data_IF_603503861989
#
_entry.id   IF_603503861989
#
_cell.length_a   1.000
_cell.length_b   1.000
_cell.length_c   1.000
_cell.angle_alpha   90.00
_cell.angle_beta   90.00
_cell.angle_gamma   90.00
#
_symmetry.space_group_name_H-M   'P 1'
#
loop_
_entity.id
_entity.type
_entity.pdbx_description
1 polymer ?
#
# COMPACT_ATOMS: atom_id res chain seq x y z
N UNK A 1 -24.13 -15.50 32.90
CA UNK A 1 -23.31 -16.59 32.51
C UNK A 1 -22.18 -15.72 31.82
N UNK A 2 -20.82 -16.18 32.22
CA UNK A 2 -19.98 -15.98 31.74
C UNK A 2 -19.20 -16.59 30.91
N UNK A 3 -18.94 -16.48 29.68
CA UNK A 3 -18.13 -17.79 28.80
C UNK A 3 -16.72 -17.17 28.76
N UNK A 4 -16.36 -17.80 29.53
CA UNK A 4 -14.79 -18.13 29.31
C UNK A 4 -14.49 -18.67 28.15
N UNK A 5 -13.80 -18.16 27.28
CA UNK A 5 -12.65 -19.32 26.28
C UNK A 5 -11.88 -17.90 25.17
N UNK A 6 -10.94 -17.61 25.60
CA UNK A 6 -9.97 -16.67 24.60
C UNK A 6 -8.60 -17.97 25.36
N UNK A 7 -8.57 -18.76 24.37
CA UNK A 7 -6.82 -19.45 24.40
C UNK A 7 -5.85 -18.48 23.59
N UNK A 8 -5.00 -18.49 24.36
CA UNK A 8 -4.02 -17.37 23.97
C UNK A 8 -3.03 -18.03 22.80
N UNK A 9 -2.81 -17.48 21.47
CA UNK A 9 -2.06 -18.07 20.46
C UNK A 9 -0.57 -16.91 20.91
N UNK A 10 0.13 -17.37 21.32
CA UNK A 10 1.19 -17.16 21.54
C UNK A 10 2.55 -17.21 20.63
N UNK A 11 2.54 -16.11 19.82
CA UNK A 11 3.87 -15.89 18.89
C UNK A 11 4.96 -15.44 19.29
N UNK A 12 6.35 -16.72 20.65
CA UNK A 12 7.38 -15.85 21.53
C UNK A 12 8.40 -16.43 19.76
N UNK A 13 9.86 -15.60 19.37
CA UNK A 13 10.47 -14.68 20.11
C UNK A 13 11.46 -13.66 18.70
N UNK A 14 11.45 -12.74 18.46
CA UNK A 14 12.71 -12.32 17.60
C UNK A 14 13.65 -12.08 18.72
N UNK A 15 15.03 -12.11 19.74
CA UNK A 15 15.70 -11.70 20.35
C UNK A 15 16.47 -10.20 19.65
N UNK A 16 16.09 -9.26 20.82
CA UNK A 16 16.85 -8.35 20.47
C UNK A 16 18.06 -8.23 21.04
N UNK A 17 19.46 -7.83 20.41
CA UNK A 17 21.11 -7.52 21.26
C UNK A 17 20.91 -6.67 21.51
N UNK A 18 20.68 -6.16 22.87
CA UNK A 18 21.68 -5.24 23.36
C UNK A 18 23.04 -5.72 23.72
N UNK A 19 24.13 -4.93 23.60
CA UNK A 19 25.21 -4.88 24.22
C UNK A 19 26.08 -4.00 23.35
N UNK A 20 25.66 -2.75 24.26
CA UNK A 20 27.22 -1.80 24.11
C UNK A 20 27.39 -2.09 25.49
N UNK A 21 28.95 -2.61 25.77
CA UNK A 21 30.16 -2.13 26.47
C UNK A 21 31.33 -2.82 26.99
N UNK A 22 32.64 -1.98 26.31
CA UNK A 22 33.46 -2.25 27.04
C UNK A 22 34.57 -3.07 26.52
N UNK A 23 36.00 -2.64 25.93
CA UNK A 23 37.29 -2.87 26.15
C UNK A 23 37.65 -3.68 27.16
N UNK A 24 38.21 -4.88 27.29
CA UNK A 24 39.90 -5.24 27.73
C UNK A 24 40.38 -6.53 27.02
N UNK A 25 41.35 -6.28 27.00
CA UNK A 25 42.81 -7.13 26.47
C UNK A 25 42.74 -8.14 27.48
N UNK A 26 42.82 -9.47 26.40
CA UNK A 26 44.03 -10.92 26.69
C UNK A 26 44.23 -11.95 26.30
N UNK A 27 45.53 -12.58 25.64
CA UNK A 27 45.56 -13.44 24.97
C UNK A 27 45.34 -14.91 25.70
N UNK A 28 45.29 -16.03 25.33
CA UNK A 28 46.10 -17.47 25.47
C UNK A 28 45.03 -18.32 25.65
N UNK A 29 45.24 -19.65 24.22
CA UNK A 29 45.15 -21.23 24.32
C UNK A 29 44.26 -22.10 24.83
N UNK A 30 43.68 -22.93 23.94
CA UNK A 30 44.13 -24.30 24.15
C UNK A 30 42.94 -24.44 24.79
N UNK A 31 41.92 -26.04 24.48
CA UNK A 31 41.72 -26.87 25.07
C UNK A 31 39.66 -27.62 24.62
N UNK A 32 40.22 -28.54 23.27
CA UNK A 32 39.11 -29.38 22.70
C UNK A 32 38.38 -30.19 23.16
N UNK A 33 37.13 -30.06 22.81
CA UNK A 33 36.60 -31.53 22.60
C UNK A 33 35.40 -31.29 21.64
N UNK A 34 35.03 -31.86 20.51
CA UNK A 34 34.15 -32.11 19.72
C UNK A 34 32.42 -32.79 19.74
N UNK A 35 31.68 -31.75 19.34
CA UNK A 35 30.57 -33.10 18.78
C UNK A 35 29.88 -32.36 17.75
N UNK A 36 29.63 -33.60 16.89
CA UNK A 36 29.50 -33.26 14.93
C UNK A 36 28.04 -33.61 14.96
N UNK A 37 27.54 -32.69 13.98
CA UNK A 37 26.47 -33.40 12.97
C UNK A 37 26.30 -32.62 11.51
N UNK A 38 27.37 -32.33 10.35
CA UNK A 38 27.00 -33.39 9.11
C UNK A 38 25.55 -32.63 8.68
N UNK A 39 25.77 -31.00 7.77
CA UNK A 39 25.87 -31.62 6.23
C UNK A 39 26.60 -30.44 5.67
N UNK A 40 27.59 -30.39 5.13
CA UNK A 40 28.47 -30.16 4.36
C UNK A 40 28.59 -30.93 2.67
N UNK A 41 27.98 -30.57 1.77
CA UNK A 41 29.03 -29.46 1.07
C UNK A 41 29.33 -30.44 0.31
N UNK A 42 29.73 -30.77 -1.15
CA UNK A 42 30.59 -31.61 -1.36
C UNK A 42 30.43 -31.21 -3.34
N UNK A 43 31.29 -30.23 -3.36
CA UNK A 43 31.92 -30.16 -4.83
C UNK A 43 33.25 -30.55 -4.46
N UNK A 44 33.62 -31.34 -5.14
CA UNK A 44 35.25 -31.76 -5.78
C UNK A 44 35.09 -31.84 -7.22
N UNK A 45 36.16 -30.93 -6.99
CA UNK A 45 36.92 -30.61 -8.76
C UNK A 45 37.34 -31.89 -9.51
N UNK A 46 37.13 -32.32 -10.67
CA UNK A 46 37.76 -32.79 -12.11
C UNK A 46 37.76 -34.35 -11.59
N UNK A 47 37.13 -35.17 -12.74
CA UNK A 47 37.45 -35.97 -13.82
C UNK A 47 36.67 -37.38 -13.70
N UNK A 48 36.11 -37.07 -15.62
CA UNK A 48 35.83 -38.52 -16.07
C UNK A 48 35.10 -39.40 -15.80
N UNK A 49 33.75 -39.30 -15.65
CA UNK A 49 32.74 -40.88 -16.13
C UNK A 49 31.25 -40.21 -16.07
N UNK A 50 30.54 -40.38 -17.39
CA UNK A 50 29.03 -39.96 -17.64
C UNK A 50 28.02 -40.69 -16.70
N UNK A 51 27.84 -40.18 -16.39
CA UNK A 51 26.40 -40.49 -15.33
C UNK A 51 25.67 -39.41 -15.80
N UNK A 52 24.67 -39.64 -16.84
CA UNK A 52 23.33 -38.72 -17.21
C UNK A 52 22.57 -38.74 -16.04
N UNK A 53 22.52 -37.50 -14.99
CA UNK A 53 21.40 -37.12 -14.51
C UNK A 53 20.73 -36.38 -15.12
N UNK A 54 19.67 -37.19 -15.81
CA UNK A 54 18.53 -36.72 -16.04
C UNK A 54 17.52 -36.51 -14.74
N UNK A 55 18.02 -35.15 -13.98
CA UNK A 55 16.73 -34.90 -13.30
C UNK A 55 15.98 -34.23 -14.10
N UNK A 56 15.14 -34.80 -14.83
CA UNK A 56 14.28 -34.27 -15.79
C UNK A 56 12.66 -34.15 -14.88
N UNK A 57 12.79 -32.78 -13.39
CA UNK A 57 12.08 -32.45 -13.09
C UNK A 57 10.98 -31.82 -14.65
N UNK A 58 9.76 -31.92 -14.72
CA UNK A 58 8.89 -32.19 -15.74
C UNK A 58 8.49 -30.87 -15.16
N UNK A 59 9.64 -29.74 -15.76
CA UNK A 59 9.37 -28.15 -15.16
C UNK A 59 8.24 -27.72 -16.36
N UNK A 60 7.00 -27.37 -15.69
CA UNK A 60 5.84 -27.14 -16.23
C UNK A 60 6.50 -26.00 -17.38
N UNK A 61 6.12 -26.19 -18.80
CA UNK A 61 6.77 -24.82 -19.28
C UNK A 61 5.72 -23.50 -19.22
N UNK A 62 7.27 -22.65 -19.08
CA UNK A 62 6.76 -21.31 -18.43
C UNK A 62 5.77 -20.61 -19.01
N UNK A 63 5.63 -20.60 -20.42
CA UNK A 63 4.88 -20.13 -21.65
C UNK A 63 3.19 -20.78 -21.31
N UNK A 64 3.03 -21.88 -20.97
CA UNK A 64 1.56 -22.51 -20.54
C UNK A 64 1.42 -21.55 -19.12
N UNK A 65 2.36 -21.59 -18.52
CA UNK A 65 2.13 -21.23 -16.73
C UNK A 65 1.23 -19.69 -17.27
N UNK A 66 2.13 -18.93 -17.82
CA UNK A 66 1.90 -17.33 -18.15
C UNK A 66 0.32 -17.37 -19.05
N UNK A 67 0.35 -18.42 -19.46
CA UNK A 67 -1.25 -18.07 -20.18
C UNK A 67 -2.23 -18.86 -19.52
N UNK A 68 -2.04 -19.28 -18.30
CA UNK A 68 -3.13 -19.76 -17.38
C UNK A 68 -3.46 -18.50 -16.38
N UNK A 69 -2.34 -17.80 -16.03
CA UNK A 69 -2.21 -16.46 -15.34
C UNK A 69 -2.49 -15.36 -16.15
N UNK A 70 -3.08 -15.29 -17.22
CA UNK A 70 -3.37 -14.10 -18.19
C UNK A 70 -4.83 -14.90 -18.83
N UNK A 71 -5.34 -15.84 -18.46
CA UNK A 71 -6.98 -16.39 -18.46
C UNK A 71 -7.57 -16.41 -17.18
N UNK A 72 -7.29 -15.99 -15.85
CA UNK A 72 -7.75 -15.11 -15.10
C UNK A 72 -7.80 -13.89 -15.01
N UNK A 73 -9.04 -13.74 -13.81
CA UNK A 73 -9.17 -12.13 -14.05
C UNK A 73 -7.89 -11.48 -13.24
N UNK A 74 -8.14 -10.01 -13.25
CA UNK A 74 -6.81 -9.28 -12.83
C UNK A 74 -6.81 -9.46 -11.34
N UNK A 75 -7.83 -9.71 -10.12
CA UNK A 75 -7.13 -9.84 -8.84
C UNK A 75 -6.75 -11.40 -8.77
N UNK A 76 -7.36 -12.07 -9.23
CA UNK A 76 -5.95 -13.18 -9.65
C UNK A 76 -4.94 -13.32 -9.69
N UNK A 77 -4.78 -12.64 -10.75
CA UNK A 77 -3.43 -12.04 -11.44
C UNK A 77 -2.46 -11.19 -10.62
N UNK A 78 -2.94 -10.46 -9.83
CA UNK A 78 -2.57 -9.66 -8.70
C UNK A 78 -2.21 -10.48 -7.56
N UNK A 79 -3.02 -11.51 -7.11
CA UNK A 79 -2.91 -12.35 -6.39
C UNK A 79 -1.29 -13.30 -6.61
N UNK A 80 -1.21 -13.96 -7.90
CA UNK A 80 -0.16 -14.61 -8.08
C UNK A 80 0.88 -14.03 -8.40
N UNK A 81 0.56 -12.40 -8.41
CA UNK A 81 2.37 -12.16 -8.28
C UNK A 81 2.91 -12.52 -6.96
N UNK A 82 2.79 -13.10 -5.57
CA UNK A 82 3.10 -13.39 -4.89
C UNK A 82 3.93 -14.74 -5.00
N UNK A 83 3.39 -15.42 -5.79
CA UNK A 83 4.18 -17.07 -6.02
C UNK A 83 5.30 -16.74 -6.32
N UNK A 84 5.75 -16.14 -7.62
CA UNK A 84 6.80 -16.23 -7.91
C UNK A 84 7.44 -15.11 -8.62
N UNK A 85 8.92 -14.69 -8.84
CA UNK A 85 9.66 -13.93 -9.58
C UNK A 85 8.94 -13.72 -11.26
N UNK A 86 8.52 -14.56 -11.67
CA UNK A 86 8.43 -14.60 -13.46
C UNK A 86 7.08 -14.20 -13.41
N UNK A 87 5.70 -15.18 -12.49
CA UNK A 87 4.97 -14.38 -12.30
C UNK A 87 4.61 -12.59 -12.00
N UNK A 88 5.62 -12.10 -11.26
CA UNK A 88 5.16 -10.99 -10.81
C UNK A 88 5.94 -10.26 -12.10
N UNK A 89 6.79 -10.18 -12.68
CA UNK A 89 7.36 -9.51 -13.87
C UNK A 89 6.54 -9.57 -15.04
N UNK A 90 5.91 -10.80 -15.50
CA UNK A 90 4.71 -11.03 -16.53
C UNK A 90 3.79 -10.07 -15.99
N UNK A 91 3.20 -10.05 -14.84
CA UNK A 91 2.07 -9.32 -14.39
C UNK A 91 2.00 -7.55 -14.37
N UNK A 92 3.51 -7.14 -13.89
CA UNK A 92 3.96 -6.14 -13.87
C UNK A 92 4.41 -5.42 -14.79
N UNK A 93 4.89 -6.47 -16.08
CA UNK A 93 5.15 -5.88 -17.16
C UNK A 93 3.77 -5.28 -18.13
N UNK A 94 3.02 -6.35 -17.53
CA UNK A 94 1.44 -6.39 -18.34
C UNK A 94 0.39 -5.00 -18.06
N UNK A 95 0.74 -4.69 -16.81
CA UNK A 95 0.32 -3.39 -15.71
C UNK A 95 1.31 -1.88 -16.17
N UNK A 96 2.32 -2.24 -16.80
CA UNK A 96 3.09 -0.91 -16.86
C UNK A 96 2.55 -0.03 -17.58
N UNK A 97 1.56 -0.52 -18.38
CA UNK A 97 1.22 0.86 -19.61
C UNK A 97 0.46 1.59 -19.17
N UNK A 98 -0.37 1.10 -18.20
CA UNK A 98 -1.33 2.04 -17.48
C UNK A 98 -0.28 3.41 -16.42
N UNK A 99 -0.86 4.26 -16.29
CA UNK A 99 -0.07 5.55 -16.20
C UNK A 99 -0.94 6.76 -16.03
N UNK A 100 -2.58 6.71 -15.71
CA UNK A 100 -3.24 7.46 -14.89
C UNK A 100 -3.89 6.47 -13.67
N UNK A 101 -4.06 6.91 -12.54
CA UNK A 101 -5.00 5.74 -11.47
C UNK A 101 -6.20 7.18 -10.55
N UNK A 102 -6.96 6.17 -11.18
CA UNK A 102 -8.15 6.97 -10.67
C UNK A 102 -8.79 6.08 -9.42
N UNK A 103 -8.84 6.41 -8.40
CA UNK A 103 -9.69 5.52 -7.18
C UNK A 103 -10.63 6.49 -6.14
N UNK A 104 -11.85 5.67 -6.01
CA UNK A 104 -13.26 6.51 -5.68
C UNK A 104 -13.43 5.54 -4.25
N UNK A 105 -14.46 6.00 -3.21
CA UNK A 105 -15.31 5.41 -2.37
C UNK A 105 -16.63 5.61 -2.74
N UNK A 106 -17.47 4.81 -3.64
CA UNK A 106 -18.28 5.17 -3.76
C UNK A 106 -19.00 3.86 -3.72
N UNK A 107 -20.56 3.86 -4.51
CA UNK A 107 -21.33 2.73 -4.07
C UNK A 107 -20.98 1.55 -5.58
N UNK A 108 -20.52 0.42 -4.95
CA UNK A 108 -20.01 -0.14 -6.36
C UNK A 108 -20.82 -0.94 -6.95
N UNK A 109 -22.28 -1.20 -6.52
CA UNK A 109 -23.44 -1.45 -7.28
C UNK A 109 -24.09 -0.90 -8.62
N UNK A 110 -24.06 0.63 -8.19
CA UNK A 110 -24.49 1.53 -8.99
C UNK A 110 -23.35 1.69 -9.99
N UNK A 111 -22.11 2.03 -9.92
CA UNK A 111 -20.77 2.58 -10.47
C UNK A 111 -20.81 1.10 -11.84
N UNK A 112 -20.72 -0.21 -11.16
CA UNK A 112 -20.83 -1.27 -11.75
C UNK A 112 -22.19 -1.40 -13.01
N UNK A 113 -22.97 -1.50 -12.49
CA UNK A 113 -23.96 -1.61 -13.59
C UNK A 113 -24.03 -0.31 -14.74
N UNK A 114 -23.76 0.70 -14.34
CA UNK A 114 -23.99 2.02 -15.34
C UNK A 114 -22.77 1.65 -16.85
N UNK A 115 -21.86 0.13 -16.49
CA UNK A 115 -20.56 0.41 -17.46
C UNK A 115 -20.15 -0.40 -17.84
N UNK A 116 -19.85 -1.03 -19.00
CA UNK A 116 -18.94 -2.24 -19.31
C UNK A 116 -17.64 -2.35 -19.21
N UNK A 117 -17.01 -3.36 -18.80
CA UNK A 117 -15.37 -3.70 -18.37
C UNK A 117 -14.84 -3.58 -17.02
N UNK A 118 -16.02 -3.02 -16.29
CA UNK A 118 -15.56 -3.47 -14.63
C UNK A 118 -15.37 -5.29 -14.16
N UNK A 119 -14.18 -5.10 -13.73
CA UNK A 119 -14.43 -6.46 -12.53
C UNK A 119 -14.29 -6.18 -11.01
N UNK A 120 -15.55 -7.35 -10.69
CA UNK A 120 -15.42 -7.60 -9.65
C UNK A 120 -14.91 -8.46 -8.36
N UNK A 121 -14.06 -7.72 -7.55
CA UNK A 121 -13.23 -8.86 -6.57
C UNK A 121 -14.54 -9.31 -5.91
N UNK A 122 -14.13 -11.26 -6.35
CA UNK A 122 -15.02 -12.28 -5.74
C UNK A 122 -15.03 -12.06 -4.47
N UNK A 123 -14.41 -11.67 -3.02
CA UNK A 123 -14.72 -11.51 -1.84
C UNK A 123 -14.32 -10.50 -1.46
N UNK A 124 -14.43 -8.97 -2.18
CA UNK A 124 -14.26 -7.96 -1.72
C UNK A 124 -15.40 -6.75 -2.72
N UNK A 125 -15.57 -5.65 -1.69
CA UNK A 125 -16.49 -4.59 -2.60
C UNK A 125 -15.36 -3.86 -2.96
N UNK A 126 -14.58 -4.08 -3.98
CA UNK A 126 -13.64 -3.18 -4.76
C UNK A 126 -13.79 -3.83 -6.17
N UNK A 127 -13.93 -3.09 -6.96
CA UNK A 127 -14.58 -3.06 -8.41
C UNK A 127 -13.31 -2.43 -9.29
N UNK A 128 -12.47 -3.00 -10.27
CA UNK A 128 -11.60 -2.46 -10.97
C UNK A 128 -12.05 -2.17 -12.42
N UNK A 129 -11.31 -0.82 -13.46
CA UNK A 129 -11.87 -1.11 -14.83
C UNK A 129 -10.48 -0.48 -15.50
N UNK A 130 -10.07 -1.49 -16.51
CA UNK A 130 -9.08 -1.00 -16.82
C UNK A 130 -9.57 -0.51 -18.45
N UNK A 131 -8.69 0.67 -18.43
CA UNK A 131 -9.26 1.03 -20.28
C UNK A 131 -8.44 2.02 -21.02
N UNK A 132 -7.54 1.38 -21.80
CA UNK A 132 -6.57 2.60 -22.67
C UNK A 132 -5.32 2.63 -21.39
N UNK A 133 -4.80 3.91 -20.88
CA UNK A 133 -3.84 4.19 -19.65
C UNK A 133 -4.32 4.49 -18.48
N UNK A 134 -5.56 4.44 -18.39
CA UNK A 134 -6.39 4.36 -17.31
C UNK A 134 -6.53 3.44 -16.22
N UNK A 135 -6.62 3.38 -15.19
CA UNK A 135 -7.14 2.46 -13.87
C UNK A 135 -8.07 3.34 -13.33
N UNK A 136 -9.01 2.50 -13.40
CA UNK A 136 -10.55 2.94 -12.56
C UNK A 136 -10.27 1.84 -11.15
N UNK A 137 -10.80 1.98 -10.04
CA UNK A 137 -10.51 1.27 -8.63
C UNK A 137 -11.82 2.37 -7.92
N UNK A 138 -12.67 1.58 -7.83
CA UNK A 138 -13.69 1.99 -6.80
C UNK A 138 -14.13 1.25 -5.64
N UNK A 139 -14.47 1.47 -4.35
CA UNK A 139 -14.31 0.60 -2.78
C UNK A 139 -15.75 0.91 -2.47
N UNK A 140 -16.62 0.11 -1.81
CA UNK A 140 -17.40 0.49 -1.76
C UNK A 140 -17.61 1.52 -0.65
N UNK A 141 -18.79 2.60 -0.21
CA UNK A 141 -19.07 3.37 1.07
C UNK A 141 -18.70 2.31 2.33
N UNK A 142 -19.38 1.41 2.19
CA UNK A 142 -19.34 0.36 3.43
C UNK A 142 -18.34 -0.86 3.21
N UNK A 143 -16.94 -0.47 3.27
CA UNK A 143 -15.57 -0.73 3.14
C UNK A 143 -15.59 -1.69 4.14
N UNK A 144 -14.68 -2.90 4.25
CA UNK A 144 -14.51 -3.37 5.41
C UNK A 144 -13.01 -3.83 5.24
N UNK A 145 -12.33 -4.52 6.50
CA UNK A 145 -11.15 -4.50 6.70
C UNK A 145 -10.22 -5.24 5.51
N UNK A 146 -10.76 -6.15 4.88
CA UNK A 146 -10.57 -7.00 3.77
C UNK A 146 -10.89 -5.94 2.46
N UNK A 147 -11.06 -4.85 2.10
CA UNK A 147 -11.35 -4.38 1.01
C UNK A 147 -10.41 -3.15 1.28
N UNK A 148 -10.02 -2.86 2.70
CA UNK A 148 -8.74 -1.90 2.60
C UNK A 148 -7.63 -2.64 2.23
N UNK A 149 -7.64 -4.14 2.20
CA UNK A 149 -6.48 -4.32 1.89
C UNK A 149 -6.65 -4.68 0.73
N UNK A 150 -7.43 -5.08 -0.18
CA UNK A 150 -7.45 -4.85 -1.50
C UNK A 150 -7.03 -3.61 -2.52
N UNK A 151 -7.66 -2.82 -1.69
CA UNK A 151 -7.42 -1.77 -2.60
C UNK A 151 -6.05 -1.17 -2.44
N UNK A 152 -5.00 -1.34 -1.08
CA UNK A 152 -4.03 -1.48 -0.88
C UNK A 152 -2.69 -2.06 -1.83
N UNK A 153 -3.75 -3.20 -2.43
CA UNK A 153 -2.81 -4.22 -2.79
C UNK A 153 -3.11 -4.18 -4.39
N UNK A 154 -4.29 -3.29 -4.45
CA UNK A 154 -4.65 -2.87 -6.32
C UNK A 154 -3.75 -1.64 -6.48
N UNK A 155 -3.07 -0.81 -5.31
CA UNK A 155 -2.51 0.54 -5.56
C UNK A 155 -0.83 -0.02 -5.67
N UNK A 156 -0.56 -0.26 -5.04
CA UNK A 156 0.63 -1.16 -5.18
C UNK A 156 1.26 -1.64 -6.28
N UNK A 157 0.29 -2.07 -7.00
CA UNK A 157 0.66 -2.48 -8.33
C UNK A 157 1.33 -1.86 -9.60
N UNK A 158 0.28 -0.78 -9.31
CA UNK A 158 0.53 0.38 -10.22
C UNK A 158 1.56 1.55 -9.90
N UNK A 159 2.12 1.53 -8.75
CA UNK A 159 3.15 2.18 -8.12
C UNK A 159 4.08 3.51 -8.74
N UNK A 160 4.85 2.24 -9.39
CA UNK A 160 5.88 2.43 -10.11
C UNK A 160 5.65 3.21 -11.44
N UNK A 161 4.21 2.90 -12.38
CA UNK A 161 4.10 3.81 -13.47
C UNK A 161 3.18 4.83 -13.44
N UNK A 162 2.26 4.76 -12.19
CA UNK A 162 1.59 5.80 -12.29
C UNK A 162 2.27 7.73 -12.41
N UNK A 163 1.76 8.26 -13.22
CA UNK A 163 2.08 9.52 -14.07
C UNK A 163 1.36 10.84 -12.61
N UNK A 164 -0.39 10.33 -13.18
CA UNK A 164 -1.25 11.03 -12.69
C UNK A 164 -2.09 10.19 -11.78
N UNK A 165 -2.79 10.70 -10.56
CA UNK A 165 -3.62 10.22 -9.92
C UNK A 165 -4.53 11.00 -8.86
N UNK A 166 -6.09 10.35 -9.37
CA UNK A 166 -7.04 11.18 -8.69
C UNK A 166 -7.14 10.56 -7.40
N UNK A 167 -7.43 10.52 -6.59
CA UNK A 167 -7.63 9.75 -5.45
C UNK A 167 -8.64 10.79 -4.27
N UNK A 168 -9.55 9.65 -3.76
CA UNK A 168 -10.50 10.22 -2.27
C UNK A 168 -10.06 10.53 -1.49
N UNK A 169 -10.53 11.58 -0.30
CA UNK A 169 -9.48 12.12 1.15
C UNK A 169 -9.18 10.78 1.85
N UNK A 170 -10.36 9.96 2.16
CA UNK A 170 -10.28 9.01 2.74
C UNK A 170 -9.25 8.12 2.31
N UNK A 171 -9.02 7.94 0.75
CA UNK A 171 -7.95 6.83 -0.28
C UNK A 171 -6.68 7.35 0.29
N UNK A 172 -6.19 8.73 0.15
CA UNK A 172 -5.18 9.34 0.31
C UNK A 172 -4.70 9.27 1.70
N UNK A 173 -5.31 9.53 2.91
CA UNK A 173 -4.80 8.49 4.44
C UNK A 173 -4.63 7.36 4.57
N UNK A 174 -5.82 6.53 3.97
CA UNK A 174 -5.42 5.40 3.75
C UNK A 174 -4.21 4.97 3.03
N UNK A 175 -3.54 5.44 2.19
CA UNK A 175 -2.12 5.18 1.23
C UNK A 175 -1.23 5.97 2.55
N UNK A 176 -1.49 6.48 2.61
CA UNK A 176 -0.58 7.26 4.17
C UNK A 176 -0.34 6.35 4.94
N UNK A 177 -1.22 6.19 5.31
CA UNK A 177 -1.55 4.56 6.50
C UNK A 177 -0.25 3.44 6.16
N UNK A 178 -0.78 3.03 4.76
CA UNK A 178 -0.17 2.25 4.95
C UNK A 178 1.58 1.94 5.10
N UNK A 179 1.84 3.17 4.91
CA UNK A 179 3.37 3.29 4.61
C UNK A 179 3.82 3.19 5.87
N UNK A 180 2.88 3.70 6.85
CA UNK A 180 3.03 4.19 8.58
C UNK A 180 3.63 2.57 9.32
N UNK A 181 4.24 3.13 10.83
CA UNK A 181 3.99 1.96 11.37
C UNK A 181 2.19 1.29 11.73
N UNK A 182 1.53 2.06 11.19
CA UNK A 182 0.34 1.25 11.64
C UNK A 182 -0.08 0.68 11.22
N UNK A 183 -0.53 -0.60 12.13
CA UNK A 183 -1.64 -1.27 11.00
C UNK A 183 -2.79 -1.42 10.46
N UNK A 184 -3.17 -1.90 9.19
CA UNK A 184 -4.48 -1.33 8.79
C UNK A 184 -5.85 -1.53 9.37
N UNK A 185 -5.39 -2.59 10.32
CA UNK A 185 -7.00 -3.67 10.74
C UNK A 185 -7.32 -2.42 11.99
N UNK A 186 -5.70 -1.81 12.31
CA UNK A 186 -5.96 -0.73 13.89
C UNK A 186 -6.49 0.77 12.87
N UNK A 187 -6.10 1.44 11.90
CA UNK A 187 -6.52 1.89 11.48
C UNK A 187 -8.17 1.83 10.96
N UNK A 188 -8.53 0.83 10.92
CA UNK A 188 -10.20 0.57 10.12
C UNK A 188 -10.87 0.97 11.66
N UNK A 189 -10.21 -0.19 12.29
CA UNK A 189 -11.33 -0.05 13.72
C UNK A 189 -11.23 1.46 14.14
N UNK A 190 -10.17 2.21 13.95
CA UNK A 190 -10.05 3.93 14.44
C UNK A 190 -11.70 4.61 13.88
N UNK A 191 -11.19 4.36 12.28
CA UNK A 191 -12.34 4.92 11.47
C UNK A 191 -13.72 4.14 12.12
N UNK A 192 -13.88 3.35 12.24
CA UNK A 192 -15.23 2.35 12.78
C UNK A 192 -15.76 3.53 13.59
N UNK A 193 -14.71 3.30 14.68
CA UNK A 193 -14.71 3.84 15.94
C UNK A 193 -15.84 5.21 15.86
N UNK A 194 -14.94 6.00 14.73
CA UNK A 194 -14.72 7.89 14.69
C UNK A 194 -16.39 7.93 14.04
N UNK A 195 -16.74 6.83 13.23
CA UNK A 195 -17.63 7.02 12.49
C UNK A 195 -18.88 6.78 13.79
N UNK A 196 -19.05 5.54 14.35
CA UNK A 196 -19.64 4.78 15.27
C UNK A 196 -20.10 6.16 16.39
N UNK A 197 -18.96 7.18 17.09
CA UNK A 197 -19.29 8.43 17.77
C UNK A 197 -19.64 9.62 17.10
N UNK A 198 -20.01 9.80 15.69
CA UNK A 198 -20.20 10.85 15.37
C UNK A 198 -19.01 12.01 15.20
N UNK A 199 -17.85 11.30 15.20
CA UNK A 199 -16.87 12.29 15.85
C UNK A 199 -15.94 12.49 15.07
N UNK A 200 -16.37 12.67 13.81
CA UNK A 200 -15.56 12.61 12.47
C UNK A 200 -14.72 14.43 12.22
N UNK A 201 -15.53 15.20 13.04
CA UNK A 201 -15.03 16.53 13.07
C UNK A 201 -14.23 16.88 14.85
N UNK A 202 -14.24 16.38 15.38
CA UNK A 202 -13.47 16.05 16.44
C UNK A 202 -11.93 15.95 16.28
N UNK A 203 -11.26 16.71 16.92
CA UNK A 203 -9.66 16.15 17.44
C UNK A 203 -9.21 15.17 17.72
N UNK A 204 -9.78 14.34 17.31
CA UNK A 204 -9.18 12.71 17.53
C UNK A 204 -8.22 12.31 16.22
N UNK A 205 -7.08 11.87 17.00
CA UNK A 205 -5.98 11.39 16.06
C UNK A 205 -5.05 10.34 16.48
N UNK A 206 -5.02 9.17 15.74
CA UNK A 206 -3.87 8.25 15.77
C UNK A 206 -2.28 8.61 15.53
N UNK A 207 -1.65 9.20 16.85
CA UNK A 207 -0.45 9.21 16.60
C UNK A 207 0.55 8.30 16.27
N UNK A 208 1.29 8.09 15.33
CA UNK A 208 2.57 7.30 15.17
C UNK A 208 4.27 7.64 15.40
N UNK A 209 4.88 6.86 15.64
CA UNK A 209 6.11 7.18 15.11
C UNK A 209 6.74 6.98 13.88
N UNK A 210 7.53 8.05 13.57
CA UNK A 210 8.33 8.33 12.50
C UNK A 210 8.74 6.88 12.02
N UNK A 211 8.37 6.83 10.57
CA UNK A 211 8.59 5.91 10.06
C UNK A 211 9.59 6.04 8.39
N UNK A 212 10.38 5.01 8.31
CA UNK A 212 11.02 5.43 7.46
C UNK A 212 11.16 4.01 6.19
N UNK A 213 10.37 4.29 5.27
CA UNK A 213 9.70 2.99 4.50
C UNK A 213 10.92 2.71 3.37
N UNK A 214 12.46 3.31 3.34
CA UNK A 214 13.48 3.19 2.48
C UNK A 214 13.15 3.52 0.84
N UNK A 215 11.89 3.36 0.28
CA UNK A 215 11.47 3.82 -0.82
C UNK A 215 10.64 4.64 -1.01
N UNK A 216 10.37 5.36 -1.73
CA UNK A 216 9.09 6.48 -2.65
C UNK A 216 7.98 5.95 -3.18
N UNK A 217 7.08 5.79 -2.45
CA UNK A 217 5.66 5.35 -2.73
C UNK A 217 5.55 5.22 -4.39
N UNK A 218 5.22 6.91 -4.88
CA UNK A 218 4.93 7.29 -6.20
C UNK A 218 5.54 7.98 -6.58
N UNK A 219 6.99 7.14 -7.40
CA UNK A 219 7.74 8.17 -7.55
C UNK A 219 8.34 9.07 -8.49
N UNK A 220 7.14 8.46 -9.53
CA UNK A 220 6.63 9.48 -10.74
C UNK A 220 5.51 9.88 -11.14
N UNK A 221 4.66 10.24 -9.99
CA UNK A 221 3.62 10.93 -9.82
C UNK A 221 4.27 12.82 -10.12
N UNK A 222 3.21 13.05 -11.17
CA UNK A 222 3.20 14.25 -11.80
C UNK A 222 1.98 15.29 -11.19
N UNK A 223 0.85 14.60 -11.44
CA UNK A 223 -0.03 15.19 -10.99
C UNK A 223 -1.11 14.40 -9.79
N UNK A 224 -0.75 15.08 -8.43
CA UNK A 224 -1.89 14.31 -7.78
C UNK A 224 -3.56 15.36 -7.46
N UNK A 225 -4.37 14.56 -7.45
CA UNK A 225 -5.92 15.14 -7.53
C UNK A 225 -6.08 14.37 -6.04
N UNK A 226 -6.51 15.52 -5.07
CA UNK A 226 -7.79 14.78 -3.61
C UNK A 226 -8.64 15.41 -3.78
N UNK A 227 -9.57 14.51 -4.07
CA UNK A 227 -11.57 14.75 -3.96
C UNK A 227 -11.96 14.54 -2.46
N UNK A 228 -12.68 15.46 -2.22
CA UNK A 228 -13.16 15.44 -0.79
C UNK A 228 -14.47 16.20 -0.57
N UNK A 229 -15.54 15.80 0.32
CA UNK A 229 -15.98 16.61 0.89
C UNK A 229 -15.64 17.38 2.01
N UNK A 230 -16.75 18.61 2.61
CA UNK A 230 -16.71 18.77 4.21
C UNK A 230 -16.21 17.88 4.99
N UNK A 231 -17.14 17.12 4.79
CA UNK A 231 -17.15 16.06 6.12
C UNK A 231 -15.81 14.79 5.98
N UNK A 232 -15.19 15.07 4.72
CA UNK A 232 -14.06 14.11 4.21
C UNK A 232 -13.18 15.03 4.48
N UNK A 233 -12.75 16.37 4.78
CA UNK A 233 -12.05 17.19 5.09
C UNK A 233 -11.00 16.59 5.97
N UNK A 234 -11.31 16.07 7.41
CA UNK A 234 -10.73 15.62 8.65
C UNK A 234 -9.49 14.42 8.09
N UNK A 235 -9.88 13.54 6.93
CA UNK A 235 -8.87 12.35 6.46
C UNK A 235 -7.48 13.58 5.72
N UNK A 236 -7.51 14.51 5.73
CA UNK A 236 -6.27 15.69 4.69
C UNK A 236 -5.68 16.14 6.37
N UNK A 237 -6.45 15.70 7.56
CA UNK A 237 -5.55 16.57 8.70
C UNK A 237 -4.71 15.61 9.39
N UNK A 238 -5.41 14.13 9.25
CA UNK A 238 -4.68 13.19 10.07
C UNK A 238 -3.35 12.78 9.33
N UNK A 239 -3.42 13.38 7.86
CA UNK A 239 -2.33 12.46 7.47
C UNK A 239 -0.78 12.87 7.71
N UNK A 240 -0.88 14.00 8.57
CA UNK A 240 0.56 14.33 9.48
C UNK A 240 0.52 13.91 10.88
N UNK A 241 -0.22 12.83 11.29
CA UNK A 241 -0.21 12.38 12.66
C UNK A 241 0.61 10.84 12.07
N UNK A 242 0.48 10.04 11.39
CA UNK A 242 0.95 9.11 10.85
C UNK A 242 2.51 8.70 11.05
N UNK A 243 3.32 9.88 11.48
CA UNK A 243 4.38 9.85 11.02
C UNK A 243 5.48 9.19 10.05
N UNK A 244 5.15 9.65 8.39
CA UNK A 244 5.36 9.58 7.61
C UNK A 244 5.19 10.97 6.52
N UNK A 245 6.23 11.14 6.26
CA UNK A 245 6.99 12.29 5.50
C UNK A 245 6.45 12.33 3.88
N UNK A 246 5.66 13.42 3.43
CA UNK A 246 5.58 13.62 2.04
C UNK A 246 6.39 12.96 1.20
N UNK A 247 7.35 13.33 1.32
CA UNK A 247 8.40 12.99 0.69
C UNK A 247 8.73 11.09 0.20
N UNK A 248 8.20 10.44 1.10
CA UNK A 248 7.88 8.94 0.98
C UNK A 248 6.96 8.39 0.55
N UNK A 249 5.98 9.59 0.38
CA UNK A 249 4.74 9.41 -0.74
C UNK A 249 4.62 9.70 -2.01
N UNK A 250 5.39 10.99 -1.92
CA UNK A 250 5.75 11.11 -3.24
C UNK A 250 7.54 11.97 -4.10
N UNK A 251 7.93 11.86 -4.64
CA UNK A 251 9.03 12.21 -5.28
C UNK A 251 8.92 13.92 -5.53
N UNK A 252 8.88 14.93 -4.37
CA UNK A 252 8.42 16.33 -4.36
C UNK A 252 9.27 16.95 -5.75
N UNK A 253 10.12 16.48 -6.28
CA UNK A 253 10.92 17.03 -7.78
C UNK A 253 10.13 16.62 -8.85
N UNK A 254 9.31 16.11 -8.72
CA UNK A 254 8.73 15.19 -9.94
C UNK A 254 7.11 15.77 -9.89
N UNK A 255 6.43 16.10 -8.70
CA UNK A 255 5.30 16.82 -8.41
C UNK A 255 5.47 18.07 -9.72
N UNK A 256 4.15 18.15 -10.33
CA UNK A 256 3.95 19.06 -10.69
C UNK A 256 2.54 20.06 -10.66
N UNK A 257 1.61 19.58 -10.00
CA UNK A 257 0.67 19.92 -9.28
C UNK A 257 0.09 18.56 -8.02
N UNK A 258 -0.56 19.36 -7.41
CA UNK A 258 -1.24 18.80 -5.82
C UNK A 258 -2.56 19.59 -6.11
N UNK A 259 -3.71 19.08 -6.32
CA UNK A 259 -4.65 19.87 -6.50
C UNK A 259 -5.77 19.17 -5.12
N UNK A 260 -6.65 19.80 -4.23
CA UNK A 260 -7.54 19.78 -3.61
C UNK A 260 -8.85 20.19 -4.45
N UNK A 261 -9.60 18.79 -4.71
CA UNK A 261 -10.84 19.29 -4.91
C UNK A 261 -12.63 18.99 -4.07
N UNK A 262 -12.81 20.18 -3.82
CA UNK A 262 -14.22 19.90 -3.28
C UNK A 262 -15.75 19.95 -3.20
N UNK A 263 -16.36 19.02 -3.82
CA UNK A 263 -17.37 19.12 -4.43
C UNK A 263 -18.69 19.02 -3.57
N UNK A 264 -18.38 18.97 -2.95
CA UNK A 264 -19.89 19.51 -1.79
C UNK A 264 -20.15 20.97 -1.27
N UNK A 265 -19.06 21.48 -1.58
CA UNK A 265 -18.95 23.36 -0.90
C UNK A 265 -18.33 24.29 -2.07
N UNK A 266 -18.67 25.21 -1.84
CA UNK A 266 -18.28 26.48 -3.24
C UNK A 266 -17.57 27.29 -2.54
N UNK A 267 -17.34 27.38 -1.18
CA UNK A 267 -16.10 28.35 -0.88
C UNK A 267 -15.64 27.44 0.80
N UNK A 268 -14.53 28.42 1.28
CA UNK A 268 -13.85 27.74 1.84
C UNK A 268 -14.33 28.25 3.57
N UNK A 269 -14.76 27.28 4.44
CA UNK A 269 -15.20 27.23 5.85
C UNK A 269 -13.67 27.65 6.80
N UNK A 270 -13.86 28.01 7.85
CA UNK A 270 -12.82 28.04 9.42
C UNK A 270 -11.85 26.66 9.47
N UNK A 271 -13.02 25.87 9.66
CA UNK A 271 -12.72 24.40 9.76
C UNK A 271 -12.26 23.53 8.68
N UNK A 272 -12.76 23.68 7.28
CA UNK A 272 -12.09 23.16 5.78
C UNK A 272 -10.58 24.11 6.23
N UNK A 273 -10.74 25.41 6.11
CA UNK A 273 -9.58 25.77 6.33
C UNK A 273 -7.91 25.58 7.44
N UNK A 274 -8.76 25.05 8.11
CA UNK A 274 -7.53 24.15 9.43
C UNK A 274 -7.03 22.87 9.03
N UNK A 275 -8.00 22.08 8.26
CA UNK A 275 -7.30 20.82 7.52
C UNK A 275 -7.12 21.04 6.71
N UNK A 276 -6.99 22.19 5.43
CA UNK A 276 -6.23 22.09 4.61
C UNK A 276 -4.80 22.64 4.78
N UNK A 277 -4.62 23.51 6.21
CA UNK A 277 -3.46 24.16 6.32
C UNK A 277 -2.82 22.85 6.92
N UNK A 278 -3.29 22.01 7.74
CA UNK A 278 -2.40 20.73 8.32
C UNK A 278 -1.86 20.11 6.93
N UNK A 279 -2.72 20.08 6.32
CA UNK A 279 -2.35 18.51 4.96
C UNK A 279 -1.42 19.72 4.29
N UNK A 280 -1.54 21.28 4.11
CA UNK A 280 -0.10 21.74 3.51
C UNK A 280 0.80 21.84 4.11
N UNK A 281 0.98 21.67 5.77
CA UNK A 281 2.00 21.83 6.42
C UNK A 281 2.95 20.32 6.25
N UNK A 282 1.79 18.98 6.03
CA UNK A 282 2.59 17.78 5.50
C UNK A 282 3.33 17.65 4.11
N UNK A 283 2.62 18.23 3.52
CA UNK A 283 2.37 18.22 1.84
C UNK A 283 3.99 18.96 2.05
N UNK A 284 4.44 19.90 2.64
CA UNK A 284 5.75 20.69 2.73
C UNK A 284 5.36 21.70 2.64
N UNK A 285 5.15 22.61 2.92
CA UNK A 285 4.50 23.95 3.02
C UNK A 285 6.00 24.81 2.17
N UNK A 286 7.09 25.29 1.87
CA UNK A 286 8.16 25.63 1.48
C UNK A 286 8.42 25.28 0.30
N UNK A 287 7.57 24.42 -0.54
CA UNK A 287 8.21 24.40 -1.70
C UNK A 287 6.47 23.75 -2.97
N UNK A 288 5.51 24.13 -2.56
CA UNK A 288 4.66 23.69 -3.49
C UNK A 288 3.20 25.13 -3.80
N UNK A 289 4.37 26.03 -3.59
CA UNK A 289 3.54 27.66 -3.71
C UNK A 289 2.87 27.71 -5.00
N UNK A 290 3.29 27.90 -5.92
CA UNK A 290 2.30 27.98 -7.34
C UNK A 290 2.04 26.06 -7.84
N UNK A 291 1.96 25.10 -7.71
CA UNK A 291 2.03 23.75 -7.47
C UNK A 291 0.74 23.29 -6.90
N UNK A 292 0.37 24.03 -5.62
CA UNK A 292 -0.67 23.51 -4.73
C UNK A 292 -1.68 24.25 -5.18
N UNK A 293 -3.28 23.73 -5.66
CA UNK A 293 -4.10 24.51 -6.30
C UNK A 293 -5.32 23.63 -5.07
N UNK A 294 -6.39 24.75 -4.73
CA UNK A 294 -7.60 24.30 -4.44
C UNK A 294 -8.94 24.65 -5.05
N UNK A 295 -9.47 23.89 -5.54
CA UNK A 295 -10.92 24.35 -6.41
C UNK A 295 -12.20 23.86 -5.47
N UNK A 296 -13.36 24.52 -5.53
CA UNK A 296 -14.67 24.55 -4.72
C UNK A 296 -15.75 24.43 -6.17
N UNK A 297 -16.89 24.13 -5.55
CA UNK A 297 -17.98 23.62 -6.21
C UNK A 297 -17.74 22.85 -8.02
N UNK A 298 -16.83 21.88 -7.88
CA UNK A 298 -16.56 21.29 -8.88
C UNK A 298 -17.55 20.44 -9.13
N UNK A 299 -18.48 19.74 -9.65
CA UNK A 299 -19.36 18.56 -9.79
C UNK A 299 -18.27 17.72 -11.22
N UNK A 300 -18.29 16.64 -10.42
CA UNK A 300 -16.93 15.82 -11.03
C UNK A 300 -17.87 14.55 -11.26
#
# INVERSE_FOLDING_TARGET
MPLKLIRKLSFRHKKSADRDDLKITAACSNGTMHKSSSSKGLFQRGSTSSVDTNNSTSSFPEEVLLKIVDSADIFEQIRLRAVCKTIKNHVDNKLKPYTHLDVQKADVRQMTSSSDGWVLGENSQVAIKLKEKKVRIVVDRKWTARDIQAIVGLMSVFRKSVIEATIDAPIAELLVVSISALDLNRWYAFQCFMKAMDAMDEDMHLQCEFTNPGEVYWPKVQHLTIRTTEREAPHLDRVIDYGVKCNFVLERRNLHRLRIVFVDIEMTTKTVSKHLYNFRCWAGSAGFDHRFEQQFGVLI
#
